data_IF_547772578735
#
_entry.id   IF_547772578735
#
_cell.length_a   1.000
_cell.length_b   1.000
_cell.length_c   1.000
_cell.angle_alpha   90.00
_cell.angle_beta   90.00
_cell.angle_gamma   90.00
#
_symmetry.space_group_name_H-M   'P 1'
#
loop_
_entity.id
_entity.type
_entity.pdbx_description
1 polymer ?
#
# COMPACT_ATOMS: atom_id res chain seq x y z
N UNK A 1 12.95 20.59 0.06
CA UNK A 1 12.11 20.56 1.67
C UNK A 1 10.44 20.26 1.18
N UNK A 2 9.90 20.68 0.36
CA UNK A 2 8.14 20.29 0.41
C UNK A 2 8.06 18.99 0.10
N UNK A 3 8.90 18.67 -1.41
CA UNK A 3 8.38 16.92 -2.05
C UNK A 3 9.05 16.02 -0.54
N UNK A 4 9.96 16.05 0.22
CA UNK A 4 10.58 14.95 1.55
C UNK A 4 9.20 14.54 2.30
N UNK A 5 8.80 16.10 2.34
CA UNK A 5 7.79 16.17 3.68
C UNK A 5 6.31 15.64 2.95
N UNK A 6 5.78 15.59 1.69
CA UNK A 6 5.12 14.94 1.20
C UNK A 6 5.08 13.21 0.73
N UNK A 7 6.12 13.07 0.48
CA UNK A 7 6.88 11.61 0.42
C UNK A 7 6.78 11.12 1.92
N UNK A 8 7.08 11.37 3.22
CA UNK A 8 6.77 10.81 4.38
C UNK A 8 5.15 10.90 4.88
N UNK A 9 4.73 11.80 3.83
CA UNK A 9 2.67 11.93 4.58
C UNK A 9 2.32 11.12 3.75
N UNK A 10 2.92 10.66 2.31
CA UNK A 10 1.90 9.71 1.56
C UNK A 10 2.46 8.34 1.30
N UNK A 11 3.92 7.84 2.20
CA UNK A 11 4.34 6.39 2.23
C UNK A 11 4.09 5.87 3.21
N UNK A 12 3.63 4.37 3.44
CA UNK A 12 3.76 3.58 4.60
C UNK A 12 4.75 3.84 5.03
N UNK A 13 5.62 3.82 6.37
CA UNK A 13 7.10 3.94 6.90
C UNK A 13 7.18 2.32 7.00
N UNK A 14 6.68 1.09 7.19
CA UNK A 14 7.15 0.03 7.28
C UNK A 14 7.39 -0.75 5.80
N UNK A 15 6.52 -0.84 5.11
CA UNK A 15 6.29 -1.24 3.74
C UNK A 15 6.96 -0.47 3.03
N UNK A 16 6.98 1.00 2.87
CA UNK A 16 7.18 1.94 2.11
C UNK A 16 6.83 1.76 0.84
N UNK A 17 5.37 1.32 0.96
CA UNK A 17 4.24 1.64 -0.12
C UNK A 17 3.34 2.93 0.10
N UNK A 18 2.34 3.29 -0.89
CA UNK A 18 2.03 4.14 -0.49
C UNK A 18 1.06 3.91 0.49
N UNK A 19 0.51 4.89 1.00
CA UNK A 19 -0.52 4.91 2.66
C UNK A 19 -1.91 4.49 1.97
N UNK A 20 -3.19 4.35 2.94
CA UNK A 20 -4.24 4.40 2.79
C UNK A 20 -4.70 5.99 1.98
N UNK A 21 -4.15 6.86 2.82
CA UNK A 21 -4.52 7.91 2.17
C UNK A 21 -4.53 8.19 0.62
N UNK A 22 -2.78 8.33 0.25
CA UNK A 22 -2.39 8.66 -1.37
C UNK A 22 -3.89 7.69 -1.98
N UNK A 23 -3.63 6.27 -1.36
CA UNK A 23 -4.36 5.52 -2.04
C UNK A 23 -5.73 5.66 -2.69
N UNK A 24 -6.50 6.43 -1.77
CA UNK A 24 -8.31 6.72 -1.47
C UNK A 24 -7.97 7.99 -2.55
N UNK A 25 -7.06 9.22 -2.45
CA UNK A 25 -6.56 10.26 -3.77
C UNK A 25 -6.57 10.16 -4.53
N UNK A 26 -5.52 8.79 -4.99
CA UNK A 26 -5.50 8.35 -6.56
C UNK A 26 -6.86 7.31 -6.71
N UNK A 27 -7.70 6.66 -6.17
CA UNK A 27 -9.00 5.99 -6.28
C UNK A 27 -10.07 6.90 -7.00
N UNK A 28 -9.93 8.27 -6.13
CA UNK A 28 -10.97 9.49 -6.63
C UNK A 28 -10.26 9.94 -7.78
N UNK A 29 -9.16 9.92 -8.15
CA UNK A 29 -8.73 10.45 -9.20
C UNK A 29 -8.88 9.82 -10.86
N UNK A 30 -8.74 8.40 -10.34
CA UNK A 30 -8.91 7.44 -11.21
C UNK A 30 -10.63 7.33 -11.61
N UNK A 31 -11.35 7.06 -10.69
CA UNK A 31 -12.73 7.19 -10.35
C UNK A 31 -13.16 8.37 -11.62
N UNK A 32 -12.68 9.64 -11.07
CA UNK A 32 -12.69 10.76 -11.93
C UNK A 32 -12.98 10.68 -13.48
N UNK A 33 -11.64 9.91 -13.62
CA UNK A 33 -11.16 10.02 -15.25
C UNK A 33 -12.11 9.10 -15.58
N UNK A 34 -12.61 8.07 -15.38
CA UNK A 34 -13.44 7.21 -15.65
C UNK A 34 -14.68 8.09 -16.08
N UNK A 35 -15.10 8.74 -15.31
CA UNK A 35 -16.36 9.46 -15.33
C UNK A 35 -16.20 10.33 -16.96
N UNK A 36 -15.15 11.07 -16.86
CA UNK A 36 -14.87 12.21 -18.29
C UNK A 36 -14.38 10.90 -19.26
N UNK A 37 -13.33 10.16 -19.99
CA UNK A 37 -13.08 9.26 -20.34
C UNK A 37 -13.75 8.24 -20.94
N UNK A 38 -14.53 7.31 -20.05
CA UNK A 38 -14.89 5.89 -20.05
C UNK A 38 -13.44 4.98 -20.10
N UNK A 39 -12.40 5.34 -19.48
CA UNK A 39 -10.97 4.50 -19.16
C UNK A 39 -11.43 3.75 -17.93
N UNK A 40 -11.34 2.58 -17.78
CA UNK A 40 -11.34 1.63 -16.91
C UNK A 40 -10.38 1.37 -16.45
N UNK A 41 -10.34 1.19 -14.67
CA UNK A 41 -9.40 0.89 -13.98
C UNK A 41 -9.98 -0.54 -13.47
N UNK A 42 -8.90 -0.72 -12.71
CA UNK A 42 -9.09 -2.10 -11.63
C UNK A 42 -8.76 -2.01 -10.39
N UNK A 43 -8.85 -2.31 -9.36
CA UNK A 43 -8.79 -2.94 -7.75
C UNK A 43 -8.27 -4.11 -7.53
N UNK A 44 -7.44 -4.03 -7.07
CA UNK A 44 -6.99 -5.74 -6.38
C UNK A 44 -6.65 -5.31 -4.49
N UNK A 45 -7.41 -6.06 -3.69
CA UNK A 45 -7.77 -5.95 -2.72
C UNK A 45 -7.43 -7.35 -2.39
N UNK A 46 -5.81 -7.60 -1.49
CA UNK A 46 -5.55 -8.74 -0.79
C UNK A 46 -5.10 -8.24 0.50
N UNK A 47 -4.97 -9.42 1.05
CA UNK A 47 -4.71 -9.63 2.59
C UNK A 47 -3.52 -10.84 2.29
N UNK A 48 -2.89 -11.07 3.63
CA UNK A 48 -1.94 -12.38 4.34
C UNK A 48 -2.44 -13.32 4.95
N UNK A 49 -2.94 -14.52 4.50
CA UNK A 49 -3.26 -15.53 4.78
C UNK A 49 -2.47 -15.94 6.23
N UNK A 50 -3.63 -16.14 7.38
CA UNK A 50 -2.74 -16.59 8.48
C UNK A 50 -1.94 -15.48 9.08
N UNK A 51 -1.90 -14.13 9.04
CA UNK A 51 -0.50 -13.58 9.75
C UNK A 51 -0.79 -13.45 10.90
N UNK A 52 -1.99 -13.62 11.42
CA UNK A 52 -1.86 -13.34 13.32
C UNK A 52 -1.25 -14.56 13.59
N UNK A 53 -1.54 -15.94 12.98
CA UNK A 53 -1.00 -16.59 13.74
C UNK A 53 0.94 -17.16 13.77
N UNK A 54 1.19 -16.22 12.33
CA UNK A 54 2.60 -16.27 12.52
C UNK A 54 3.11 -15.26 13.47
N UNK A 55 2.24 -13.82 13.87
CA UNK A 55 2.58 -13.17 14.93
C UNK A 55 2.40 -13.54 16.52
N UNK A 56 1.73 -14.61 16.53
CA UNK A 56 1.34 -15.52 17.59
C UNK A 56 2.37 -16.35 17.95
N UNK A 57 3.09 -17.34 16.53
CA UNK A 57 3.98 -18.40 16.81
C UNK A 57 5.47 -17.60 16.84
N UNK A 58 5.31 -16.48 16.25
CA UNK A 58 7.07 -15.50 16.31
C UNK A 58 6.49 -14.15 16.53
N UNK A 59 7.56 -13.77 17.45
CA UNK A 59 7.35 -12.50 17.68
C UNK A 59 7.23 -11.79 16.93
N UNK A 60 6.86 -10.08 16.77
CA UNK A 60 6.42 -9.44 15.73
C UNK A 60 6.84 -8.74 15.05
N UNK A 61 8.12 -9.27 15.41
CA UNK A 61 9.63 -8.34 14.15
C UNK A 61 9.49 -9.34 12.68
N UNK A 62 8.96 -10.67 12.90
CA UNK A 62 9.02 -11.63 11.75
C UNK A 62 7.57 -11.23 11.00
N UNK A 63 6.48 -10.62 11.60
CA UNK A 63 5.47 -9.67 10.95
C UNK A 63 5.52 -9.10 10.23
N UNK A 64 6.96 -8.02 10.45
CA UNK A 64 7.46 -6.83 10.13
C UNK A 64 8.10 -6.72 9.25
N UNK A 65 8.94 -8.07 9.54
CA UNK A 65 9.79 -8.74 8.15
C UNK A 65 8.91 -8.91 6.99
N UNK A 66 8.26 -9.71 6.91
CA UNK A 66 7.40 -10.20 5.93
C UNK A 66 6.68 -9.08 5.11
N UNK A 67 5.66 -7.83 5.96
CA UNK A 67 5.42 -6.55 5.30
C UNK A 67 6.52 -5.76 4.89
N UNK A 68 7.39 -5.76 5.28
CA UNK A 68 8.77 -5.38 4.84
C UNK A 68 8.85 -5.61 3.04
N UNK A 69 9.04 -7.43 3.04
CA UNK A 69 9.38 -8.04 1.96
C UNK A 69 8.32 -7.77 0.77
N UNK A 70 7.06 -8.28 1.25
CA UNK A 70 5.66 -7.42 0.59
C UNK A 70 6.12 -6.55 -0.14
N UNK A 71 6.05 -5.23 1.04
CA UNK A 71 6.02 -3.73 0.30
C UNK A 71 7.10 -3.54 -0.64
N UNK A 72 8.64 -4.64 -0.86
CA UNK A 72 9.74 -4.45 -2.23
C UNK A 72 8.73 -5.64 -3.21
N UNK A 73 8.66 -6.21 -2.95
CA UNK A 73 8.00 -6.96 -4.30
C UNK A 73 7.43 -6.53 -4.91
N UNK A 74 5.76 -5.81 -4.20
CA UNK A 74 5.06 -4.75 -4.82
C UNK A 74 5.45 -3.61 -5.43
N UNK A 75 6.52 -2.92 -5.01
CA UNK A 75 7.24 -2.06 -5.59
C UNK A 75 7.40 -2.33 -7.48
N UNK A 76 7.92 -3.48 -7.41
CA UNK A 76 8.08 -3.72 -8.71
C UNK A 76 7.41 -4.45 -9.79
N UNK A 77 5.89 -4.22 -9.56
CA UNK A 77 5.02 -4.75 -10.32
C UNK A 77 4.13 -3.38 -10.94
#
# INVERSE_FOLDING_TARGET
MNDELKALSEMDQLTGLYNRRKIETHLYSEFTRYIRHKEVFSIILFYIDNFKSINDKYDHSIGDFLLKELGTLLKNI
#
